data_IF_223769748054
#
_entry.id   IF_223769748054
#
_cell.length_a   1.000
_cell.length_b   1.000
_cell.length_c   1.000
_cell.angle_alpha   90.00
_cell.angle_beta   90.00
_cell.angle_gamma   90.00
#
_symmetry.space_group_name_H-M   'P 1'
#
loop_
_entity.id
_entity.type
_entity.pdbx_description
1 polymer ?
#
# COMPACT_ATOMS: atom_id res chain seq x y z
N UNK A 1 12.05 -18.19 -11.78
CA UNK A 1 11.09 -16.69 -11.73
C UNK A 1 11.51 -15.55 -11.52
N UNK A 2 10.44 -14.62 -11.28
CA UNK A 2 10.72 -13.14 -11.02
C UNK A 2 11.26 -12.72 -9.57
N UNK A 3 11.35 -13.77 -8.58
CA UNK A 3 11.79 -13.66 -6.81
C UNK A 3 13.46 -13.88 -7.05
N UNK A 4 13.67 -15.35 -8.13
CA UNK A 4 14.99 -15.42 -8.54
C UNK A 4 15.69 -14.29 -9.08
N UNK A 5 15.71 -13.94 -10.17
CA UNK A 5 16.03 -13.00 -10.74
C UNK A 5 16.34 -11.57 -10.08
N UNK A 6 15.46 -11.72 -9.38
CA UNK A 6 15.83 -9.71 -8.56
C UNK A 6 16.56 -10.26 -7.03
N UNK A 7 16.33 -11.44 -6.85
CA UNK A 7 17.20 -11.84 -5.23
C UNK A 7 18.57 -11.91 -6.16
N UNK A 8 18.73 -12.29 -7.23
CA UNK A 8 20.09 -12.36 -8.28
C UNK A 8 20.81 -11.13 -8.38
N UNK A 9 20.01 -10.21 -9.16
CA UNK A 9 20.43 -9.16 -8.73
C UNK A 9 20.58 -8.27 -7.54
N UNK A 10 20.36 -8.75 -6.42
CA UNK A 10 20.20 -7.29 -5.60
C UNK A 10 21.81 -8.42 -4.76
N UNK A 11 21.80 -9.66 -5.34
CA UNK A 11 23.21 -10.30 -5.01
C UNK A 11 24.41 -10.05 -5.14
N UNK A 12 24.13 -9.87 -6.68
CA UNK A 12 25.07 -9.46 -7.88
C UNK A 12 25.65 -8.26 -7.14
N UNK A 13 24.96 -7.05 -6.76
CA UNK A 13 24.78 -5.43 -6.75
C UNK A 13 25.54 -5.59 -5.05
N UNK A 14 25.82 -6.66 -4.48
CA UNK A 14 26.13 -6.59 -2.95
C UNK A 14 25.21 -6.03 -2.33
N UNK A 15 23.97 -5.73 -2.37
CA UNK A 15 22.75 -5.77 -1.44
C UNK A 15 22.04 -6.54 -0.65
N UNK A 16 22.86 -7.83 -0.81
CA UNK A 16 22.17 -9.33 0.10
C UNK A 16 23.60 -9.55 1.13
N UNK A 17 23.05 -9.45 2.05
CA UNK A 17 24.03 -10.17 3.99
C UNK A 17 23.33 -10.79 4.23
N UNK A 18 23.97 -12.14 4.78
CA UNK A 18 23.81 -12.98 5.53
C UNK A 18 23.94 -12.35 6.73
N UNK A 19 22.89 -12.73 7.55
CA UNK A 19 23.33 -12.41 9.33
C UNK A 19 21.86 -13.29 10.02
N UNK A 20 22.61 -13.51 11.47
CA UNK A 20 21.82 -14.19 12.06
C UNK A 20 20.65 -16.13 11.67
N UNK A 21 21.68 -16.03 10.65
CA UNK A 21 20.88 -17.47 9.92
C UNK A 21 20.07 -16.46 8.53
N UNK A 22 19.49 -15.82 8.43
CA UNK A 22 18.57 -15.30 7.81
C UNK A 22 18.94 -13.95 6.33
N UNK A 23 18.74 -13.64 5.06
CA UNK A 23 18.77 -12.79 4.17
C UNK A 23 19.06 -11.48 4.25
N UNK A 24 19.72 -10.69 4.41
CA UNK A 24 18.95 -9.44 4.98
C UNK A 24 18.98 -7.92 3.59
N UNK A 25 18.14 -7.44 3.17
CA UNK A 25 18.91 -6.46 2.24
C UNK A 25 19.50 -5.24 2.89
N UNK A 26 20.84 -5.27 2.65
CA UNK A 26 21.73 -3.90 3.03
C UNK A 26 21.10 -2.63 2.77
N UNK A 27 19.71 -2.18 3.16
CA UNK A 27 19.11 -0.66 2.71
C UNK A 27 19.36 0.25 3.17
N UNK A 28 20.57 -0.10 4.36
CA UNK A 28 21.01 1.61 4.75
C UNK A 28 22.66 1.85 4.12
N UNK A 29 22.72 1.16 3.09
CA UNK A 29 23.52 1.00 1.87
C UNK A 29 23.03 2.78 1.25
N UNK A 30 21.61 2.46 1.21
CA UNK A 30 21.00 3.43 0.32
C UNK A 30 20.27 4.53 0.81
N UNK A 31 20.56 4.80 2.12
CA UNK A 31 19.94 5.73 3.10
C UNK A 31 18.84 5.54 3.54
N UNK A 32 18.52 4.23 4.47
CA UNK A 32 17.57 3.78 5.21
C UNK A 32 18.36 3.53 6.57
N UNK A 33 16.92 4.12 7.59
CA UNK A 33 17.59 3.46 8.85
C UNK A 33 18.52 2.36 9.21
N UNK A 34 17.97 1.13 8.57
CA UNK A 34 18.20 0.18 9.35
C UNK A 34 17.80 -0.84 8.03
N UNK A 35 18.84 -1.89 7.87
CA UNK A 35 18.56 -3.06 7.23
C UNK A 35 16.78 -3.93 7.37
N UNK A 36 17.03 -4.69 6.50
CA UNK A 36 15.77 -5.57 6.32
C UNK A 36 15.34 -6.65 5.54
N UNK A 37 15.00 -7.77 6.58
CA UNK A 37 15.14 -9.48 5.89
C UNK A 37 14.05 -9.45 5.22
N UNK A 38 15.01 -10.30 4.04
CA UNK A 38 14.07 -10.55 2.72
C UNK A 38 13.42 -12.25 2.80
N UNK A 39 14.86 -13.33 3.68
CA UNK A 39 14.53 -14.72 3.84
C UNK A 39 14.81 -14.63 5.43
N UNK A 40 13.77 -15.14 5.85
CA UNK A 40 13.74 -15.58 7.16
C UNK A 40 14.47 -16.81 7.62
N UNK A 41 15.58 -17.04 8.61
CA UNK A 41 16.25 -18.29 9.31
C UNK A 41 15.50 -19.53 9.45
N UNK A 42 14.37 -19.34 8.89
CA UNK A 42 13.71 -20.93 8.85
C UNK A 42 13.28 -21.11 6.86
N UNK A 43 14.29 -19.98 6.17
CA UNK A 43 14.59 -20.55 4.80
C UNK A 43 13.38 -20.07 4.05
N UNK A 44 12.01 -18.71 4.49
CA UNK A 44 11.05 -18.67 3.81
C UNK A 44 11.12 -17.10 3.37
N UNK A 45 10.70 -16.60 2.39
CA UNK A 45 10.30 -15.34 2.16
C UNK A 45 9.75 -14.73 2.68
N UNK A 46 10.29 -13.30 2.96
CA UNK A 46 9.33 -12.13 3.91
C UNK A 46 8.53 -11.82 3.07
N UNK A 47 7.29 -10.85 2.83
CA UNK A 47 6.43 -10.69 1.94
C UNK A 47 7.11 -8.96 1.48
N UNK A 48 8.07 -8.41 1.81
CA UNK A 48 8.91 -7.61 1.27
C UNK A 48 9.90 -8.39 0.16
N UNK A 49 10.15 -9.15 0.48
CA UNK A 49 10.43 -9.86 -0.50
C UNK A 49 10.09 -10.21 -1.97
N UNK A 50 9.05 -10.36 -1.83
CA UNK A 50 7.60 -10.83 -2.92
C UNK A 50 7.60 -9.44 -3.40
N UNK A 51 7.34 -8.13 -2.56
CA UNK A 51 7.18 -6.94 -3.01
C UNK A 51 8.72 -6.66 -4.21
N UNK A 52 10.09 -6.91 -3.73
CA UNK A 52 10.63 -6.24 -4.34
C UNK A 52 10.34 -7.39 -5.69
N UNK A 53 10.03 -8.49 -6.17
CA UNK A 53 10.23 -9.13 -6.74
C UNK A 53 9.00 -8.55 -7.55
N UNK A 54 7.79 -8.29 -7.42
CA UNK A 54 6.86 -8.07 -7.82
C UNK A 54 6.85 -6.67 -8.63
N UNK A 55 7.97 -5.67 -8.11
CA UNK A 55 8.35 -4.61 -8.67
C UNK A 55 9.11 -4.86 -9.72
N UNK A 56 10.11 -5.78 -9.95
CA UNK A 56 10.92 -5.88 -10.64
C UNK A 56 10.23 -6.53 -11.80
N UNK A 57 9.32 -7.20 -11.39
CA UNK A 57 8.40 -7.72 -12.57
C UNK A 57 7.28 -6.52 -13.34
N UNK A 58 6.80 -5.32 -12.73
CA UNK A 58 6.30 -4.22 -13.61
C UNK A 58 7.23 -3.55 -14.00
N UNK A 59 8.37 -3.38 -14.01
CA UNK A 59 9.50 -2.71 -14.50
C UNK A 59 10.15 -3.26 -15.73
N UNK A 60 10.55 -4.78 -15.29
CA UNK A 60 11.83 -5.39 -16.05
C UNK A 60 10.53 -6.80 -17.14
N UNK A 61 10.20 -6.94 -16.39
CA UNK A 61 9.69 -7.76 -16.68
C UNK A 61 8.25 -7.63 -17.89
N UNK A 62 7.25 -6.72 -17.29
CA UNK A 62 6.68 -5.94 -18.05
C UNK A 62 6.48 -4.80 -19.08
N UNK A 63 7.81 -4.72 -18.80
CA UNK A 63 8.43 -3.11 -19.57
C UNK A 63 7.15 -1.98 -18.84
N UNK A 64 6.79 -1.39 -17.57
CA UNK A 64 6.50 -0.22 -17.68
C UNK A 64 7.18 0.82 -17.28
N UNK A 65 7.39 2.02 -18.06
CA UNK A 65 8.20 3.29 -17.85
C UNK A 65 7.69 3.89 -16.55
N UNK A 66 6.93 3.70 -15.99
CA UNK A 66 6.19 4.04 -14.76
C UNK A 66 5.15 3.10 -13.91
N UNK A 67 5.11 3.29 -12.59
CA UNK A 67 4.75 2.28 -11.73
C UNK A 67 4.23 3.05 -10.50
N UNK A 68 2.75 3.26 -10.79
CA UNK A 68 1.93 3.62 -9.41
C UNK A 68 1.18 2.99 -8.25
N UNK A 69 2.24 3.14 -7.12
CA UNK A 69 1.65 2.66 -5.80
C UNK A 69 0.16 3.25 -5.23
N UNK A 70 -1.15 2.38 -5.09
CA UNK A 70 -1.96 2.95 -3.97
C UNK A 70 -1.98 2.17 -2.63
N UNK A 71 -1.63 3.00 -1.85
CA UNK A 71 -1.04 2.13 -0.45
C UNK A 71 -1.73 2.88 1.06
N UNK A 72 -2.72 2.03 1.86
CA UNK A 72 -3.19 2.59 3.06
C UNK A 72 -2.29 3.40 3.76
N UNK A 73 -2.25 4.04 4.87
CA UNK A 73 -1.77 5.09 5.99
C UNK A 73 -0.71 4.18 6.84
N UNK A 74 -0.94 3.06 6.72
CA UNK A 74 -0.45 1.79 7.65
C UNK A 74 0.99 1.38 6.61
N UNK A 75 1.02 1.78 5.81
CA UNK A 75 2.19 1.43 4.95
C UNK A 75 3.37 2.18 4.70
N UNK A 76 3.01 3.84 5.21
CA UNK A 76 4.03 4.87 4.98
C UNK A 76 5.55 4.18 5.08
N UNK A 77 5.56 3.91 6.40
CA UNK A 77 6.83 3.90 6.47
C UNK A 77 7.49 2.17 5.97
N UNK A 78 6.98 1.92 5.23
CA UNK A 78 7.59 0.71 3.78
C UNK A 78 7.70 2.06 2.34
N UNK A 79 7.47 2.87 2.05
CA UNK A 79 7.47 3.69 0.70
C UNK A 79 9.37 3.81 0.49
N UNK A 80 10.13 4.71 1.51
CA UNK A 80 11.65 4.69 1.36
C UNK A 80 12.05 3.35 1.07
N UNK A 81 11.95 2.11 1.89
CA UNK A 81 12.45 1.11 1.58
C UNK A 81 12.05 0.12 0.36
N UNK A 82 11.07 0.59 -0.28
CA UNK A 82 10.60 -0.11 -1.66
C UNK A 82 11.32 0.92 -2.52
N UNK A 83 11.41 2.31 -2.37
CA UNK A 83 12.27 2.89 -3.44
C UNK A 83 13.99 2.54 -3.39
N UNK A 84 14.28 2.27 -2.25
CA UNK A 84 15.55 1.58 -2.31
C UNK A 84 15.79 0.37 -2.76
N UNK A 85 14.56 -0.68 -2.62
CA UNK A 85 15.31 -1.68 -2.97
C UNK A 85 14.88 -1.09 -4.83
N UNK A 86 13.95 -0.73 -5.50
CA UNK A 86 13.86 0.02 -6.54
C UNK A 86 14.99 -0.01 -7.40
N UNK A 87 15.88 0.98 -6.60
CA UNK A 87 16.87 1.61 -6.77
C UNK A 87 18.34 0.33 -6.87
N UNK A 88 18.25 -0.63 -5.88
CA UNK A 88 19.14 -1.82 -6.01
C UNK A 88 19.02 -2.60 -7.23
N UNK A 89 17.56 -2.47 -7.70
CA UNK A 89 17.37 -3.41 -8.52
C UNK A 89 18.28 -2.84 -9.95
N UNK A 90 18.91 -1.80 -9.93
CA UNK A 90 19.26 -0.61 -10.93
C UNK A 90 18.13 0.00 -11.71
N UNK A 91 17.23 0.04 -11.12
CA UNK A 91 16.02 0.92 -11.83
C UNK A 91 15.41 2.12 -11.47
N UNK A 92 14.97 2.89 -11.96
CA UNK A 92 15.12 4.27 -11.50
C UNK A 92 13.47 4.49 -10.53
N UNK A 93 14.40 4.65 -9.15
CA UNK A 93 13.41 4.89 -8.24
C UNK A 93 12.45 6.20 -8.47
N UNK A 94 12.35 7.12 -9.52
CA UNK A 94 11.57 8.29 -9.84
C UNK A 94 10.19 7.68 -10.45
N UNK A 95 10.77 6.67 -10.81
CA UNK A 95 9.70 6.32 -11.99
C UNK A 95 9.04 5.63 -11.37
N UNK A 96 8.72 4.99 -9.77
CA UNK A 96 7.85 4.52 -8.95
C UNK A 96 7.16 5.54 -8.11
N UNK A 97 6.07 6.04 -7.98
CA UNK A 97 5.35 6.85 -7.63
C UNK A 97 4.59 6.14 -6.49
N UNK A 98 4.06 6.32 -5.46
CA UNK A 98 3.85 5.69 -4.06
C UNK A 98 2.77 6.57 -3.80
N UNK A 99 1.14 6.35 -4.05
CA UNK A 99 0.63 7.67 -3.07
C UNK A 99 -0.31 6.91 -1.94
N UNK A 100 -0.36 7.48 -1.04
CA UNK A 100 -0.83 6.76 0.66
C UNK A 100 -1.94 7.65 0.92
N UNK A 101 -3.11 6.63 0.81
CA UNK A 101 -4.24 6.65 1.37
C UNK A 101 -5.06 6.42 2.50
N UNK A 102 -5.25 7.59 3.08
CA UNK A 102 -5.98 7.69 4.84
C UNK A 102 -6.71 6.59 4.49
N UNK A 103 -6.94 6.47 6.28
CA UNK A 103 -8.14 5.20 6.25
C UNK A 103 -9.62 5.95 6.12
N UNK A 104 -10.44 5.38 5.84
CA UNK A 104 -11.84 6.00 5.79
C UNK A 104 -12.63 5.58 6.95
N UNK A 105 -13.07 6.10 8.02
CA UNK A 105 -13.98 5.58 8.90
C UNK A 105 -15.24 5.98 8.32
N UNK A 106 -16.02 4.65 8.22
CA UNK A 106 -17.92 4.44 8.06
C UNK A 106 -18.32 5.03 9.49
N UNK A 107 -19.28 6.03 9.34
CA UNK A 107 -20.14 5.84 10.24
C UNK A 107 -21.89 5.85 9.71
N UNK A 108 -22.48 5.73 11.11
CA UNK A 108 -24.14 5.43 10.89
C UNK A 108 -24.83 6.78 11.75
N UNK A 109 -24.53 7.81 11.77
CA UNK A 109 -24.98 8.79 12.98
C UNK A 109 -23.92 8.93 13.58
N UNK A 110 -23.92 8.51 14.93
CA UNK A 110 -23.00 9.04 15.88
C UNK A 110 -21.66 7.62 16.08
N UNK A 111 -22.37 6.29 15.48
CA UNK A 111 -21.66 4.73 15.86
C UNK A 111 -20.54 4.67 14.83
N UNK A 112 -19.70 4.25 15.06
CA UNK A 112 -18.61 3.91 14.16
C UNK A 112 -18.80 2.48 13.74
N UNK A 113 -19.17 2.36 11.95
CA UNK A 113 -19.26 1.10 11.87
C UNK A 113 -17.98 0.19 11.88
N UNK A 114 -17.99 -0.46 12.61
CA UNK A 114 -17.02 -1.07 12.86
C UNK A 114 -16.04 -2.54 11.85
N UNK A 115 -15.36 -2.35 10.79
CA UNK A 115 -15.11 -3.67 9.92
C UNK A 115 -13.93 -4.38 10.84
N UNK A 116 -15.03 -5.35 11.34
CA UNK A 116 -13.95 -6.81 12.08
C UNK A 116 -13.69 -7.67 11.40
N UNK A 117 -12.88 -7.79 10.65
CA UNK A 117 -12.69 -9.49 10.12
C UNK A 117 -13.95 -11.14 11.23
N UNK A 118 -13.60 -10.28 12.34
CA UNK A 118 -13.84 -11.78 13.46
C UNK A 118 -15.17 -11.63 13.58
N UNK A 119 -16.08 -10.58 13.53
CA UNK A 119 -17.81 -10.15 13.59
C UNK A 119 -18.74 -10.81 12.44
N UNK A 120 -17.60 -10.55 11.25
CA UNK A 120 -18.68 -10.45 9.64
C UNK A 120 -19.35 -9.06 9.54
N UNK A 121 -18.77 -7.49 10.14
CA UNK A 121 -19.79 -6.89 9.63
C UNK A 121 -18.81 -5.81 9.42
N UNK A 122 -18.46 -6.72 7.66
CA UNK A 122 -18.01 -5.47 6.74
C UNK A 122 -18.72 -4.92 6.18
N UNK A 123 -18.98 -3.83 5.93
CA UNK A 123 -19.79 -2.95 4.59
C UNK A 123 -18.79 -2.87 3.71
N UNK A 124 -18.92 -3.75 2.59
CA UNK A 124 -18.22 -3.44 1.20
C UNK A 124 -18.61 -2.48 0.36
N UNK A 125 -17.58 -2.32 -0.80
CA UNK A 125 -17.81 -1.03 -1.02
C UNK A 125 -19.06 -1.00 -1.78
N UNK A 126 -19.07 -1.88 -2.68
CA UNK A 126 -20.78 -2.75 -3.31
C UNK A 126 -21.97 -2.31 -2.39
N UNK A 127 -21.78 -2.86 -1.07
CA UNK A 127 -23.48 -2.33 -0.06
C UNK A 127 -23.25 -0.96 0.19
N UNK A 128 -22.10 0.23 0.19
CA UNK A 128 -21.63 0.80 0.36
C UNK A 128 -22.59 2.04 -0.98
N UNK A 129 -22.05 1.17 -2.31
CA UNK A 129 -22.69 2.09 -3.51
C UNK A 129 -24.01 1.88 -3.40
N UNK A 130 -24.38 0.69 -3.29
CA UNK A 130 -26.23 0.04 -3.44
C UNK A 130 -26.69 1.05 -2.46
N UNK A 131 -26.28 1.45 -0.85
CA UNK A 131 -27.28 2.06 -0.35
C UNK A 131 -26.87 3.58 -0.40
N UNK A 132 -25.87 4.12 -0.91
CA UNK A 132 -25.85 5.83 -0.43
C UNK A 132 -26.10 6.14 -2.26
N UNK A 133 -25.64 5.52 -3.34
CA UNK A 133 -25.38 5.44 -4.38
C UNK A 133 -24.32 5.94 -5.19
N UNK A 134 -23.52 5.65 -6.17
CA UNK A 134 -21.84 5.64 -7.02
C UNK A 134 -21.76 7.00 -6.75
N UNK A 135 -22.65 8.21 -7.04
CA UNK A 135 -22.31 9.85 -7.44
C UNK A 135 -22.11 10.42 -6.14
N UNK A 136 -22.40 10.20 -5.09
CA UNK A 136 -22.41 10.83 -3.61
C UNK A 136 -21.47 9.63 -3.13
N UNK A 137 -20.90 8.57 -3.21
CA UNK A 137 -20.06 7.69 -2.60
C UNK A 137 -18.71 8.22 -3.70
N UNK A 138 -18.73 9.04 -4.84
CA UNK A 138 -17.13 9.62 -5.42
C UNK A 138 -17.12 10.62 -4.72
N UNK A 139 -18.43 11.87 -4.98
CA UNK A 139 -18.45 12.91 -4.56
C UNK A 139 -17.78 13.22 -3.35
N UNK A 140 -17.89 12.55 -1.54
CA UNK A 140 -17.47 12.31 -0.56
C UNK A 140 -15.77 11.56 -0.73
N UNK A 141 -15.93 10.99 -1.31
CA UNK A 141 -13.96 10.12 -1.72
C UNK A 141 -13.65 11.11 -2.17
N UNK A 142 -14.16 12.53 -3.19
CA UNK A 142 -12.61 13.47 -3.87
C UNK A 142 -13.23 14.70 -3.76
N UNK A 143 -14.21 14.73 -2.13
CA UNK A 143 -14.32 16.22 -1.35
C UNK A 143 -13.00 16.39 -0.80
N UNK A 144 -12.05 15.08 -0.30
CA UNK A 144 -11.35 15.39 0.79
C UNK A 144 -10.01 15.01 0.07
N UNK A 145 -8.84 15.04 0.35
CA UNK A 145 -7.66 15.27 -0.12
C UNK A 145 -7.25 13.51 0.70
N UNK A 146 -6.42 12.87 -0.30
CA UNK A 146 -6.37 10.91 -0.33
C UNK A 146 -5.47 10.88 1.17
N UNK A 147 -4.60 12.10 1.39
CA UNK A 147 -3.60 12.04 2.69
C UNK A 147 -4.27 12.84 3.99
N UNK A 148 -5.63 13.07 4.12
CA UNK A 148 -6.44 13.50 4.94
C UNK A 148 -7.56 12.57 5.63
N UNK A 149 -7.53 12.14 6.50
CA UNK A 149 -8.34 11.29 7.65
C UNK A 149 -10.29 11.86 6.77
N UNK A 150 -11.09 10.70 6.87
CA UNK A 150 -12.44 11.04 6.27
C UNK A 150 -13.19 10.30 7.20
N UNK A 151 -14.29 10.68 8.15
CA UNK A 151 -15.24 10.06 8.27
C UNK A 151 -16.78 10.45 6.94
N UNK A 152 -17.03 9.12 6.88
CA UNK A 152 -18.08 8.85 5.45
C UNK A 152 -19.24 8.37 6.75
N UNK A 153 -20.43 9.69 6.60
CA UNK A 153 -21.73 8.99 7.59
C UNK A 153 -22.63 8.72 6.31
N UNK A 154 -23.34 7.45 6.78
CA UNK A 154 -23.95 6.74 5.85
C UNK A 154 -25.52 7.63 5.93
N UNK A 155 -26.02 7.76 7.35
CA UNK A 155 -27.26 8.79 6.92
C UNK A 155 -27.16 9.84 6.60
N UNK A 156 -25.85 10.83 6.99
CA UNK A 156 -25.93 12.22 6.59
C UNK A 156 -26.20 11.82 4.77
N UNK A 157 -24.98 11.12 4.51
CA UNK A 157 -25.26 11.00 2.31
C UNK A 157 -26.15 10.67 2.05
N UNK A 158 -27.45 10.27 3.15
CA UNK A 158 -28.98 9.55 2.38
C UNK A 158 -29.62 10.98 2.35
N UNK A 159 -29.55 11.21 3.26
CA UNK A 159 -30.29 13.17 3.98
C UNK A 159 -30.75 13.79 3.09
N UNK A 160 -32.07 13.84 2.49
CA UNK A 160 -32.33 14.89 1.77
C UNK A 160 -32.48 16.42 2.13
N UNK A 161 -30.94 17.16 3.10
CA UNK A 161 -30.97 18.21 3.32
C UNK A 161 -30.07 19.38 3.03
N UNK A 162 -30.31 20.56 3.17
CA UNK A 162 -29.21 21.34 3.15
C UNK A 162 -27.37 20.77 4.09
N UNK A 163 -27.51 19.97 5.43
CA UNK A 163 -26.63 19.36 5.75
C UNK A 163 -25.88 18.37 5.04
N UNK A 164 -26.33 17.68 3.70
CA UNK A 164 -25.91 16.77 3.02
C UNK A 164 -25.13 17.51 1.52
N UNK A 165 -23.90 17.80 1.69
CA UNK A 165 -23.13 18.59 0.76
C UNK A 165 -23.45 18.16 -0.60
N UNK A 166 -24.05 16.74 -1.27
CA UNK A 166 -23.97 16.35 -2.50
C UNK A 166 -25.84 16.92 -2.78
N UNK A 167 -26.59 17.04 -1.63
CA UNK A 167 -28.22 17.11 -1.68
C UNK A 167 -28.01 19.05 -2.25
#
# INVERSE_FOLDING_TARGET
>A
NEYDKAMQILKDQNYLVEREDALWFASTLLGEDKDNVVVRSNGEPTYFASDIAYHYNKFASRGFDKVVNIWGADHQGHVTRMKAAVKALGLNEDDLTILISQLVTLKRGDEVVRASKRTGDFVTLNELVEEVGSDACRYFFLARSATSQMEFDLELAKKESSENPVY
#
